data_IF_658436796575
#
_entry.id   IF_658436796575
#
_cell.length_a   1.000
_cell.length_b   1.000
_cell.length_c   1.000
_cell.angle_alpha   90.00
_cell.angle_beta   90.00
_cell.angle_gamma   90.00
#
_symmetry.space_group_name_H-M   'P 1'
#
loop_
_entity.id
_entity.type
_entity.pdbx_description
1 polymer ?
#
# COMPACT_ATOMS: atom_id res chain seq x y z
N UNK A 1 7.26 -17.32 11.53
CA UNK A 1 7.51 -15.64 12.25
C UNK A 1 9.07 -15.22 11.87
N UNK A 2 9.89 -15.62 11.93
CA UNK A 2 11.06 -15.14 10.78
C UNK A 2 10.97 -14.89 9.38
N UNK A 3 10.64 -16.04 8.84
CA UNK A 3 10.45 -15.30 6.88
C UNK A 3 9.72 -14.45 7.03
N UNK A 4 8.35 -14.51 7.79
CA UNK A 4 7.55 -13.34 7.50
C UNK A 4 8.09 -11.68 7.23
N UNK A 5 8.67 -11.85 8.71
CA UNK A 5 9.23 -10.28 9.09
C UNK A 5 10.39 -9.89 8.45
N UNK A 6 10.99 -11.40 7.42
CA UNK A 6 12.34 -10.91 6.50
C UNK A 6 11.82 -9.84 5.07
N UNK A 7 10.12 -10.56 4.88
CA UNK A 7 9.92 -10.35 3.97
C UNK A 7 9.11 -8.94 4.39
N UNK A 8 8.44 -8.68 5.59
CA UNK A 8 8.14 -7.01 5.73
C UNK A 8 9.51 -6.19 6.00
N UNK A 9 10.08 -6.78 6.59
CA UNK A 9 11.79 -5.35 6.22
C UNK A 9 11.82 -5.01 4.62
N UNK A 10 11.74 -5.78 3.52
CA UNK A 10 11.87 -6.04 2.44
C UNK A 10 10.85 -5.21 1.82
N UNK A 11 9.48 -5.32 2.56
CA UNK A 11 8.60 -4.26 2.26
C UNK A 11 8.48 -2.76 2.40
N UNK A 12 9.00 -3.10 3.63
CA UNK A 12 9.59 -1.51 4.04
C UNK A 12 10.86 -0.70 3.04
N UNK A 13 11.50 -1.38 2.60
CA UNK A 13 12.45 -0.71 2.05
C UNK A 13 12.21 -0.04 0.56
N UNK A 14 11.24 -1.39 -0.08
CA UNK A 14 10.32 -0.88 -1.18
C UNK A 14 9.34 -0.25 -1.11
N UNK A 15 8.49 0.38 -0.16
CA UNK A 15 7.71 1.22 0.34
C UNK A 15 8.01 2.53 0.90
N UNK A 16 9.15 2.85 1.22
CA UNK A 16 10.12 3.96 1.58
C UNK A 16 10.90 4.47 0.53
N UNK A 17 11.41 3.80 -0.20
CA UNK A 17 12.21 4.18 -1.54
C UNK A 17 10.97 4.71 -2.76
N UNK A 18 9.82 3.99 -2.78
CA UNK A 18 8.74 4.22 -3.83
C UNK A 18 8.12 5.49 -3.73
N UNK A 19 7.49 6.17 -2.69
CA UNK A 19 7.60 7.71 -3.09
C UNK A 19 8.53 8.49 -3.72
N UNK A 20 9.71 8.47 -3.41
CA UNK A 20 10.67 9.21 -4.46
C UNK A 20 10.79 9.31 -5.98
N UNK A 21 10.38 7.81 -6.68
CA UNK A 21 10.40 7.65 -7.38
C UNK A 21 9.17 8.30 -8.08
N UNK A 22 8.26 7.45 -7.27
CA UNK A 22 6.82 8.51 -7.76
C UNK A 22 6.51 10.06 -7.85
N UNK A 23 7.16 10.70 -6.84
CA UNK A 23 7.27 12.13 -6.99
C UNK A 23 8.31 12.60 -8.31
N UNK A 24 9.24 12.03 -8.11
CA UNK A 24 10.51 12.24 -9.51
C UNK A 24 9.28 12.06 -11.02
N UNK A 25 8.38 11.14 -10.97
CA UNK A 25 7.55 10.77 -12.43
C UNK A 25 6.66 11.54 -12.78
N UNK A 26 6.14 12.22 -11.49
CA UNK A 26 5.15 13.67 -11.49
C UNK A 26 5.69 14.90 -12.21
N UNK A 27 7.30 14.96 -12.15
CA UNK A 27 7.09 16.22 -12.75
C UNK A 27 6.83 16.59 -14.07
N UNK A 28 6.11 15.53 -14.83
CA UNK A 28 5.76 16.01 -16.08
C UNK A 28 4.44 15.15 -16.32
N UNK A 29 3.99 14.35 -16.02
CA UNK A 29 2.67 13.84 -15.76
C UNK A 29 1.42 14.32 -14.49
N UNK A 30 0.20 13.73 -15.17
CA UNK A 30 -0.92 13.41 -14.34
C UNK A 30 -0.67 12.32 -13.43
N UNK A 31 -1.39 12.32 -12.31
CA UNK A 31 -0.91 11.50 -11.48
C UNK A 31 -2.03 10.09 -11.95
N UNK A 32 -3.19 9.98 -12.69
CA UNK A 32 -3.69 9.12 -13.20
C UNK A 32 -2.97 8.61 -15.02
N UNK A 33 -2.33 9.56 -15.05
CA UNK A 33 -1.33 8.27 -16.10
C UNK A 33 -0.51 8.04 -15.62
N UNK A 34 0.14 8.27 -14.40
CA UNK A 34 1.49 8.33 -14.36
C UNK A 34 1.58 6.82 -13.67
N UNK A 35 0.26 6.75 -13.13
CA UNK A 35 -0.29 5.38 -12.22
C UNK A 35 -0.57 4.62 -13.64
N UNK A 36 -1.55 4.67 -14.34
CA UNK A 36 -1.57 3.93 -15.63
C UNK A 36 -0.44 2.94 -16.05
N UNK A 37 0.48 4.21 -16.11
CA UNK A 37 1.99 3.67 -17.15
C UNK A 37 2.43 2.43 -15.79
N UNK A 38 2.43 2.86 -14.53
CA UNK A 38 3.45 2.08 -13.73
C UNK A 38 2.95 0.94 -13.45
N UNK A 39 0.95 0.98 -13.85
CA UNK A 39 0.62 -0.31 -13.35
C UNK A 39 0.86 -1.31 -14.55
N UNK A 40 0.84 -0.81 -16.04
CA UNK A 40 1.17 -1.88 -16.99
C UNK A 40 2.51 -2.21 -16.87
N UNK A 41 3.64 -1.82 -16.41
CA UNK A 41 4.59 -2.28 -16.38
C UNK A 41 4.64 -3.37 -14.90
N UNK A 42 4.11 -2.68 -13.71
CA UNK A 42 4.02 -3.88 -13.07
C UNK A 42 3.22 -5.35 -13.42
N UNK A 43 1.99 -4.88 -14.06
CA UNK A 43 1.12 -5.90 -14.26
C UNK A 43 1.77 -7.06 -15.42
N UNK A 44 2.40 -6.32 -16.57
CA UNK A 44 3.63 -7.03 -17.30
C UNK A 44 4.62 -7.76 -16.85
N UNK A 45 5.46 -7.26 -15.80
CA UNK A 45 6.45 -7.93 -14.88
C UNK A 45 5.43 -9.33 -14.19
N UNK A 46 4.48 -8.83 -13.67
CA UNK A 46 4.06 -10.26 -12.77
C UNK A 46 3.68 -11.30 -13.57
N UNK A 47 2.71 -10.74 -15.15
CA UNK A 47 2.29 -12.08 -15.81
C UNK A 47 3.74 -12.70 -16.74
N UNK A 48 4.54 -12.36 -16.48
CA UNK A 48 5.68 -13.05 -17.50
C UNK A 48 6.42 -13.51 -15.49
N UNK A 49 6.33 -13.37 -14.40
CA UNK A 49 6.64 -14.40 -13.61
C UNK A 49 5.57 -15.21 -13.37
N UNK A 50 4.47 -15.30 -13.34
CA UNK A 50 3.33 -16.34 -13.98
C UNK A 50 3.88 -17.40 -14.71
N UNK A 51 3.88 -16.97 -16.12
CA UNK A 51 4.39 -17.47 -17.06
C UNK A 51 5.87 -18.31 -17.28
N UNK A 52 6.85 -17.57 -16.49
CA UNK A 52 8.08 -18.40 -16.11
C UNK A 52 7.79 -19.36 -14.95
N UNK A 53 6.71 -19.09 -13.71
CA UNK A 53 6.87 -20.35 -12.96
C UNK A 53 5.72 -21.58 -13.49
N UNK A 54 4.74 -21.17 -15.12
CA UNK A 54 4.26 -21.84 -14.63
C UNK A 54 3.14 -22.03 -14.31
N UNK A 55 2.19 -20.62 -13.47
CA UNK A 55 0.84 -20.57 -12.80
C UNK A 55 -0.08 -20.64 -12.89
N UNK A 56 0.15 -20.08 -14.33
CA UNK A 56 -1.87 -19.80 -15.11
C UNK A 56 -2.27 -21.07 -14.61
N UNK A 57 -2.29 -21.89 -14.38
CA UNK A 57 -3.51 -23.14 -13.93
C UNK A 57 -3.64 -22.71 -12.45
N UNK A 58 -2.59 -22.30 -11.55
CA UNK A 58 -3.50 -21.91 -10.16
C UNK A 58 -4.45 -20.53 -10.30
N UNK A 59 -3.82 -19.54 -11.04
CA UNK A 59 -4.43 -18.27 -11.32
C UNK A 59 -5.70 -18.28 -12.02
N UNK A 60 -5.97 -19.64 -12.84
CA UNK A 60 -7.21 -19.86 -13.82
C UNK A 60 -8.27 -20.52 -12.74
N UNK A 61 -7.84 -21.64 -11.70
CA UNK A 61 -8.18 -22.16 -10.53
C UNK A 61 -8.74 -21.50 -9.34
N UNK A 62 -8.78 -19.81 -9.37
CA UNK A 62 -8.81 -19.45 -8.24
C UNK A 62 -10.03 -18.92 -8.02
N UNK A 63 -10.41 -19.31 -6.57
CA UNK A 63 -11.93 -19.24 -6.63
C UNK A 63 -12.79 -18.05 -6.39
N UNK A 64 -13.41 -17.49 -7.10
CA UNK A 64 -14.51 -16.95 -7.27
C UNK A 64 -14.44 -15.35 -5.91
N UNK A 65 -14.97 -16.01 -5.15
CA UNK A 65 -14.83 -15.63 -4.26
C UNK A 65 -13.42 -14.42 -3.80
N UNK A 66 -12.42 -15.49 -3.08
CA UNK A 66 -10.89 -14.93 -3.61
C UNK A 66 -10.45 -13.65 -4.57
N UNK A 67 -11.17 -14.19 -5.84
CA UNK A 67 -10.56 -13.19 -6.70
C UNK A 67 -11.30 -11.85 -6.72
N UNK A 68 -12.96 -12.31 -6.04
CA UNK A 68 -13.19 -10.83 -5.61
C UNK A 68 -12.52 -9.75 -4.31
N UNK A 69 -12.55 -10.24 -3.23
CA UNK A 69 -12.00 -9.87 -2.37
C UNK A 69 -10.39 -9.37 -2.36
N UNK A 70 -9.82 -9.70 -3.75
CA UNK A 70 -8.35 -9.17 -4.16
C UNK A 70 -8.50 -8.27 -5.35
N UNK A 71 -9.86 -8.64 -6.17
CA UNK A 71 -10.34 -7.24 -6.68
C UNK A 71 -10.30 -5.95 -5.68
N UNK A 72 -10.84 -6.17 -4.88
CA UNK A 72 -11.52 -4.84 -3.90
C UNK A 72 -10.17 -4.66 -3.34
N UNK A 73 -9.36 -5.37 -2.98
CA UNK A 73 -8.20 -4.74 -2.08
C UNK A 73 -7.28 -4.19 -3.33
N UNK A 74 -6.84 -5.02 -4.45
CA UNK A 74 -6.77 -4.03 -5.76
C UNK A 74 -7.12 -2.38 -6.10
N UNK A 75 -8.56 -2.11 -5.89
CA UNK A 75 -9.32 -1.05 -5.97
C UNK A 75 -9.18 -0.16 -5.34
N UNK A 76 -9.01 -0.56 -3.84
CA UNK A 76 -8.84 0.08 -2.99
C UNK A 76 -7.94 0.60 -2.58
N UNK A 77 -6.83 0.09 -2.68
CA UNK A 77 -5.22 -0.13 -2.35
C UNK A 77 -4.38 0.31 -4.26
N UNK A 78 -4.36 0.13 -5.20
CA UNK A 78 -3.42 0.16 -6.23
C UNK A 78 -4.48 1.29 -7.17
N UNK A 79 -5.58 1.82 -7.07
CA UNK A 79 -6.27 2.21 -7.76
C UNK A 79 -7.02 3.64 -7.23
N UNK A 80 -7.59 3.23 -5.90
CA UNK A 80 -8.09 4.80 -5.11
C UNK A 80 -7.23 5.22 -4.38
N UNK A 81 -6.46 4.51 -3.51
CA UNK A 81 -5.52 4.74 -2.69
C UNK A 81 -4.28 5.38 -3.39
N UNK A 82 -3.51 4.68 -4.28
CA UNK A 82 -2.51 5.21 -4.81
C UNK A 82 -2.66 6.35 -6.04
N UNK A 83 -4.36 6.75 -6.33
CA UNK A 83 -4.32 7.90 -7.43
C UNK A 83 -4.65 8.92 -6.43
N UNK A 84 -5.28 9.35 -5.24
CA UNK A 84 -5.77 10.41 -4.34
C UNK A 84 -3.69 10.36 -3.50
N UNK A 85 -3.00 8.97 -3.07
CA UNK A 85 -1.64 9.58 -3.04
C UNK A 85 -0.87 9.95 -4.11
N UNK A 86 -1.06 9.94 -5.27
CA UNK A 86 -0.09 10.83 -5.99
C UNK A 86 -0.60 11.74 -5.95
N UNK A 87 -1.82 12.47 -6.19
CA UNK A 87 -2.18 13.41 -6.40
C UNK A 87 -1.79 14.17 -4.81
N UNK A 88 -1.63 13.79 -3.48
CA UNK A 88 -0.83 13.84 -2.59
C UNK A 88 0.39 14.57 -2.85
N UNK A 89 0.90 13.62 -3.10
CA UNK A 89 2.71 14.02 -3.67
C UNK A 89 2.44 14.78 -4.97
N UNK A 90 1.97 15.06 -5.48
CA UNK A 90 2.24 16.15 -6.82
C UNK A 90 2.16 17.31 -6.24
N UNK A 91 1.16 17.68 -5.15
CA UNK A 91 1.12 18.99 -4.15
C UNK A 91 1.80 19.28 -3.86
N UNK A 92 1.95 18.22 -2.58
CA UNK A 92 2.96 17.98 -1.55
C UNK A 92 4.19 17.13 -1.21
N UNK A 93 5.48 18.05 -0.30
CA UNK A 93 6.80 17.57 -0.16
C UNK A 93 6.51 15.77 0.14
N UNK A 94 7.09 14.51 -0.20
CA UNK A 94 7.26 13.31 -0.40
C UNK A 94 7.40 13.43 1.86
N UNK A 95 8.31 14.09 2.33
CA UNK A 95 8.16 14.06 3.98
C UNK A 95 7.71 14.71 4.72
N UNK A 96 6.14 14.81 4.31
CA UNK A 96 4.48 15.14 4.94
C UNK A 96 4.17 14.58 4.60
N UNK A 97 4.05 14.17 3.15
CA UNK A 97 2.74 13.55 3.23
C UNK A 97 2.93 12.19 3.41
N UNK A 98 3.98 11.69 3.00
CA UNK A 98 4.64 9.45 3.36
C UNK A 98 3.88 9.54 4.73
N UNK A 99 4.79 10.31 5.47
CA UNK A 99 3.99 10.02 7.08
C UNK A 99 2.70 10.07 7.56
N UNK A 100 1.69 10.99 7.18
CA UNK A 100 0.54 11.57 7.24
C UNK A 100 0.19 9.72 6.42
N UNK A 101 0.59 9.15 5.30
CA UNK A 101 -0.47 8.21 4.92
C UNK A 101 0.11 7.07 5.70
N UNK A 102 1.60 6.75 5.80
CA UNK A 102 1.64 5.94 6.91
C UNK A 102 0.99 5.36 8.57
N UNK A 103 -0.10 6.69 8.77
CA UNK A 103 -0.94 5.92 9.63
C UNK A 103 -2.34 5.11 9.39
N UNK A 104 -2.11 4.82 8.04
CA UNK A 104 -2.92 3.84 7.56
C UNK A 104 -3.34 2.78 8.68
N UNK A 105 -2.24 2.31 9.83
CA UNK A 105 -2.29 1.43 10.58
C UNK A 105 -3.55 1.49 11.53
N UNK A 106 -3.93 2.95 11.58
CA UNK A 106 -4.77 3.31 12.57
C UNK A 106 -6.18 3.08 12.12
N UNK A 107 -6.07 3.35 10.81
CA UNK A 107 -7.59 2.90 10.13
C UNK A 107 -7.40 1.19 10.05
N UNK A 108 -6.62 0.74 9.70
CA UNK A 108 -6.45 -0.99 9.83
C UNK A 108 -6.75 -1.49 10.86
N UNK A 109 -6.66 -0.81 12.56
CA UNK A 109 -6.64 -1.32 14.02
C UNK A 109 -8.53 -0.73 13.73
N UNK A 110 -9.24 -0.20 13.62
CA UNK A 110 -10.59 0.39 13.65
C UNK A 110 -11.52 -0.60 12.56
N UNK A 111 -10.67 -0.45 11.52
CA UNK A 111 -11.39 -2.14 10.80
C UNK A 111 -11.62 -3.56 11.23
N UNK A 112 -10.54 -3.25 11.58
CA UNK A 112 -10.50 -4.88 12.06
C UNK A 112 -11.39 -5.25 13.71
N UNK A 113 -11.04 -4.24 14.52
CA UNK A 113 -12.32 -4.00 15.55
C UNK A 113 -14.24 -3.91 14.72
N UNK A 114 -14.00 -3.45 13.55
CA UNK A 114 -15.25 -3.31 13.45
C UNK A 114 -15.84 -4.88 12.91
N UNK A 115 -14.90 -5.60 12.00
CA UNK A 115 -15.39 -6.49 10.71
C UNK A 115 -14.62 -7.68 11.27
N UNK A 116 -13.97 -7.94 12.35
CA UNK A 116 -13.64 -9.13 12.83
C UNK A 116 -13.58 -8.88 14.08
N UNK A 117 -14.36 -7.74 15.01
CA UNK A 117 -14.71 -8.00 16.09
C UNK A 117 -13.24 -8.11 17.13
N UNK A 118 -12.03 -7.60 16.82
CA UNK A 118 -10.93 -7.78 17.57
C UNK A 118 -10.93 -6.61 18.42
N UNK A 119 -10.73 -6.92 19.85
CA UNK A 119 -10.42 -6.18 20.88
C UNK A 119 -9.16 -5.23 20.62
N UNK A 120 -9.83 -3.67 21.18
CA UNK A 120 -8.71 -2.58 20.93
C UNK A 120 -8.11 -2.93 22.09
N UNK A 121 -6.59 -3.53 22.55
CA UNK A 121 -6.48 -3.22 23.94
C UNK A 121 -5.42 -2.13 24.70
N UNK A 122 -5.43 -2.23 25.87
CA UNK A 122 -4.70 -0.83 26.20
C UNK A 122 -3.10 -0.49 25.24
N UNK A 123 -2.58 -1.93 25.38
CA UNK A 123 -1.46 -1.72 24.34
C UNK A 123 -1.60 -1.22 22.92
N UNK A 124 -2.80 -1.95 22.47
CA UNK A 124 -2.79 -1.28 20.81
C UNK A 124 -2.93 -0.13 20.85
N UNK A 125 -3.96 0.72 21.95
CA UNK A 125 -4.60 2.19 22.12
C UNK A 125 -2.93 3.02 22.25
N UNK A 126 -2.13 2.51 23.33
CA UNK A 126 -0.94 3.19 23.01
C UNK A 126 0.02 3.21 22.05
N UNK A 127 0.28 2.32 21.54
CA UNK A 127 0.61 2.02 20.17
C UNK A 127 0.54 2.99 18.79
N UNK A 128 -0.87 3.05 18.62
CA UNK A 128 -1.49 4.14 18.03
C UNK A 128 -1.38 5.41 18.66
N UNK A 129 -1.70 5.71 19.70
CA UNK A 129 -0.97 6.77 20.04
C UNK A 129 0.07 7.51 19.66
N UNK A 130 1.40 6.24 19.89
CA UNK A 130 2.26 6.79 19.36
C UNK A 130 2.95 6.68 18.03
N UNK A 131 1.77 6.28 17.22
CA UNK A 131 2.11 6.91 15.84
C UNK A 131 1.20 8.00 15.36
N UNK A 132 0.20 8.51 15.98
CA UNK A 132 0.10 9.63 15.77
C UNK A 132 1.08 11.06 16.50
N UNK A 133 1.92 10.76 17.57
CA UNK A 133 2.87 11.32 18.11
C UNK A 133 3.88 11.65 16.84
N UNK A 134 4.22 10.14 16.81
CA UNK A 134 5.77 10.50 15.81
C UNK A 134 4.98 11.04 14.19
N UNK A 135 4.20 10.93 13.60
CA UNK A 135 3.92 11.29 12.70
C UNK A 135 3.65 12.69 12.36
N UNK A 136 3.05 13.53 13.44
CA UNK A 136 2.82 15.34 14.04
C UNK A 136 4.67 15.76 14.59
N UNK A 137 5.30 14.42 14.76
CA UNK A 137 6.81 15.18 14.57
C UNK A 137 7.22 15.41 13.55
N UNK A 138 7.30 14.35 12.94
CA UNK A 138 7.94 14.13 11.09
C UNK A 138 7.18 15.33 10.35
N UNK A 139 5.97 15.77 10.83
CA UNK A 139 5.45 16.79 10.12
C UNK A 139 6.13 18.49 10.09
N UNK A 140 6.72 18.44 10.85
CA UNK A 140 7.32 19.47 11.34
C UNK A 140 9.11 19.44 11.22
#
# INVERSE_FOLDING_TARGET
>A
MLKSFSFAILALFCWGAAPLFGKLGLGGLEPLTALTIRSAVVTGLLALAVTAGGKWPAVAAAAPRDVLFVALEGVCAALLGQLAYYYALKYGEVGRVSPVVSAFPLVALILAAVFFGEKITAGKAAGAALIVTGIILLRY
#
